data_IF_740723632248
#
_entry.id   IF_740723632248
#
_cell.length_a   1.000
_cell.length_b   1.000
_cell.length_c   1.000
_cell.angle_alpha   90.00
_cell.angle_beta   90.00
_cell.angle_gamma   90.00
#
_symmetry.space_group_name_H-M   'P 1'
#
loop_
_entity.id
_entity.type
_entity.pdbx_description
1 polymer ?
#
# COMPACT_ATOMS: atom_id res chain seq x y z
N UNK A 1 -35.44 6.40 14.85
CA UNK A 1 -34.02 6.31 15.05
C UNK A 1 -33.93 6.63 16.57
N UNK A 2 -33.70 5.53 17.35
CA UNK A 2 -33.50 4.99 18.65
C UNK A 2 -32.65 6.35 19.34
N UNK A 3 -32.93 7.29 20.55
CA UNK A 3 -32.83 8.79 20.52
C UNK A 3 -31.26 8.78 20.86
N UNK A 4 -31.39 7.88 21.91
CA UNK A 4 -29.67 7.02 22.33
C UNK A 4 -28.69 6.76 21.44
N UNK A 5 -29.21 5.88 20.40
CA UNK A 5 -28.15 6.00 19.11
C UNK A 5 -27.82 7.35 18.85
N UNK A 6 -28.70 7.98 18.56
CA UNK A 6 -28.28 9.37 18.23
C UNK A 6 -27.05 10.20 19.31
N UNK A 7 -27.75 10.50 20.41
CA UNK A 7 -26.76 10.97 21.15
C UNK A 7 -25.36 10.92 21.13
N UNK A 8 -25.10 9.23 21.54
CA UNK A 8 -24.01 8.50 21.05
C UNK A 8 -23.30 8.68 20.20
N UNK A 9 -23.93 8.92 19.34
CA UNK A 9 -23.11 9.61 17.40
C UNK A 9 -22.49 10.62 17.79
N UNK A 10 -23.13 12.00 18.24
CA UNK A 10 -22.94 13.26 18.70
C UNK A 10 -22.08 13.11 19.33
N UNK A 11 -21.87 12.21 20.76
CA UNK A 11 -20.72 12.36 21.87
C UNK A 11 -19.58 11.81 20.69
N UNK A 12 -19.57 11.10 19.92
CA UNK A 12 -18.47 10.58 19.18
C UNK A 12 -17.82 11.49 18.29
N UNK A 13 -18.91 11.88 17.87
CA UNK A 13 -18.39 13.29 16.50
C UNK A 13 -17.55 14.21 17.14
N UNK A 14 -18.12 14.55 18.65
CA UNK A 14 -17.27 15.99 19.42
C UNK A 14 -16.36 15.51 19.88
N UNK A 15 -15.95 14.19 20.36
CA UNK A 15 -14.74 13.84 20.62
C UNK A 15 -13.56 13.74 19.81
N UNK A 16 -14.06 12.91 18.15
CA UNK A 16 -13.48 13.14 17.03
C UNK A 16 -12.98 14.44 16.64
N UNK A 17 -13.92 15.62 16.95
CA UNK A 17 -13.47 16.78 16.27
C UNK A 17 -12.44 17.56 16.87
N UNK A 18 -12.37 17.36 18.78
CA UNK A 18 -11.74 17.96 19.54
C UNK A 18 -10.34 16.82 19.08
N UNK A 19 -10.15 16.11 19.11
CA UNK A 19 -8.99 15.63 18.63
C UNK A 19 -8.50 15.93 17.48
N UNK A 20 -9.37 16.12 16.25
CA UNK A 20 -8.56 16.39 14.91
C UNK A 20 -8.32 17.76 14.68
N UNK A 21 -8.96 19.05 15.99
CA UNK A 21 -8.45 20.37 15.46
C UNK A 21 -6.92 20.42 16.45
N UNK A 22 -6.75 19.49 16.90
CA UNK A 22 -5.39 19.54 18.11
C UNK A 22 -4.27 19.03 17.13
N UNK A 23 -4.66 17.80 16.15
CA UNK A 23 -3.87 17.68 15.19
C UNK A 23 -3.84 18.83 14.11
N UNK A 24 -4.48 19.90 14.14
CA UNK A 24 -4.34 21.19 12.61
C UNK A 24 -3.49 21.71 13.22
N UNK A 25 -3.61 21.69 14.75
CA UNK A 25 -2.53 22.92 15.37
C UNK A 25 -1.15 22.56 14.86
N UNK A 26 -0.63 21.54 14.99
CA UNK A 26 0.92 21.03 14.53
C UNK A 26 0.78 21.09 13.32
N UNK A 27 1.98 23.07 12.93
CA UNK A 27 2.43 23.06 11.43
C UNK A 27 3.54 22.48 11.29
N UNK A 28 3.41 21.70 10.49
CA UNK A 28 4.46 21.17 9.45
C UNK A 28 5.52 21.68 9.04
N UNK A 29 6.34 21.63 9.76
CA UNK A 29 7.97 21.95 9.78
C UNK A 29 8.81 21.38 8.64
N UNK A 30 9.30 21.86 8.11
CA UNK A 30 10.28 21.42 6.62
C UNK A 30 11.11 19.89 7.23
N UNK A 31 11.43 20.35 8.25
CA UNK A 31 12.32 19.29 8.48
C UNK A 31 11.45 17.86 8.73
N UNK A 32 10.04 17.71 8.70
CA UNK A 32 9.09 17.43 9.03
C UNK A 32 9.10 16.58 7.66
N UNK A 33 8.51 17.53 6.81
CA UNK A 33 8.30 17.38 4.90
C UNK A 33 9.40 16.34 4.60
N UNK A 34 10.85 16.85 4.61
CA UNK A 34 11.66 16.37 4.33
C UNK A 34 12.04 14.70 5.00
N UNK A 35 11.72 14.87 6.13
CA UNK A 35 11.63 13.32 6.37
C UNK A 35 10.37 12.40 5.96
N UNK A 36 9.35 13.02 6.00
CA UNK A 36 8.18 12.15 5.22
C UNK A 36 8.65 12.17 3.76
N UNK A 37 9.07 13.19 3.10
CA UNK A 37 9.13 12.78 1.43
C UNK A 37 10.68 11.65 1.50
N UNK A 38 11.53 11.54 2.78
CA UNK A 38 12.34 10.37 2.74
C UNK A 38 11.43 8.58 3.16
N UNK A 39 10.90 9.08 3.70
CA UNK A 39 9.92 7.80 4.22
C UNK A 39 8.81 7.36 2.98
N UNK A 40 8.39 8.22 2.27
CA UNK A 40 7.15 8.04 1.56
C UNK A 40 7.84 7.24 -0.02
N UNK A 41 9.35 7.92 -0.08
CA UNK A 41 10.43 7.48 -1.55
C UNK A 41 10.69 6.17 -1.07
N UNK A 42 11.11 5.56 0.07
CA UNK A 42 11.07 4.33 0.58
C UNK A 42 10.03 3.20 0.82
N UNK A 43 8.92 4.27 1.02
CA UNK A 43 7.97 2.97 0.96
C UNK A 43 7.43 3.16 -0.73
N UNK A 44 7.91 4.14 -1.65
CA UNK A 44 7.56 3.80 -3.15
C UNK A 44 8.41 3.09 -3.80
N UNK A 45 9.80 2.59 -3.31
CA UNK A 45 10.39 1.65 -3.54
C UNK A 45 10.01 0.71 -3.47
N UNK A 46 9.85 0.68 -2.29
CA UNK A 46 9.02 -1.23 -2.03
C UNK A 46 8.17 -1.56 -2.54
N UNK A 47 7.28 -0.40 -3.07
CA UNK A 47 5.84 -0.65 -3.69
C UNK A 47 6.19 -0.85 -5.11
N UNK A 48 7.24 -0.30 -5.77
CA UNK A 48 7.86 -0.72 -7.17
C UNK A 48 8.63 -1.57 -7.26
N UNK A 49 9.21 -2.05 -6.67
CA UNK A 49 9.74 -3.86 -6.12
C UNK A 49 8.80 -4.65 -5.92
N UNK A 50 7.79 -4.63 -5.08
CA UNK A 50 6.70 -5.31 -5.30
C UNK A 50 5.97 -5.88 -6.67
N UNK A 51 5.56 -4.77 -7.24
CA UNK A 51 5.22 -4.69 -8.66
C UNK A 51 5.52 -5.41 -9.40
N UNK A 52 6.68 -5.55 -9.45
CA UNK A 52 7.85 -6.35 -10.51
C UNK A 52 8.47 -7.00 -10.03
N UNK A 53 8.86 -7.63 -9.14
CA UNK A 53 9.48 -8.57 -8.34
C UNK A 53 9.07 -9.98 -9.38
N UNK A 54 7.63 -10.15 -8.99
CA UNK A 54 7.63 -11.59 -9.56
C UNK A 54 7.59 -11.50 -10.94
N UNK A 55 7.93 -10.67 -12.09
CA UNK A 55 8.22 -10.38 -13.40
C UNK A 55 9.32 -11.26 -13.82
N UNK A 56 10.27 -10.53 -12.72
CA UNK A 56 11.52 -10.53 -12.76
C UNK A 56 12.05 -12.25 -12.48
N UNK A 57 11.33 -12.79 -11.29
CA UNK A 57 11.16 -14.33 -11.27
C UNK A 57 10.68 -15.67 -12.32
N UNK A 58 9.39 -14.90 -12.89
CA UNK A 58 8.44 -15.35 -13.58
C UNK A 58 9.46 -16.87 -13.71
N UNK A 59 10.36 -17.41 -14.23
CA UNK A 59 10.84 -18.51 -14.45
C UNK A 59 11.04 -19.37 -13.66
N UNK A 60 11.83 -19.00 -12.50
CA UNK A 60 12.09 -19.30 -11.06
C UNK A 60 10.93 -20.11 -10.74
N UNK A 61 9.68 -19.77 -10.77
CA UNK A 61 8.57 -19.72 -10.49
C UNK A 61 7.83 -21.12 -10.90
N UNK A 62 7.63 -20.77 -12.26
CA UNK A 62 7.34 -21.60 -12.98
C UNK A 62 8.14 -23.05 -13.08
N UNK A 63 9.28 -22.87 -12.94
CA UNK A 63 10.49 -24.00 -13.14
C UNK A 63 10.39 -24.63 -11.68
N UNK A 64 9.86 -24.25 -10.75
CA UNK A 64 9.81 -24.92 -9.25
C UNK A 64 8.88 -25.79 -9.01
N UNK A 65 7.78 -24.51 -9.29
CA UNK A 65 5.89 -24.90 -8.86
C UNK A 65 5.48 -26.54 -9.97
N UNK A 66 5.84 -25.89 -10.67
CA UNK A 66 5.60 -26.59 -11.99
C UNK A 66 5.88 -27.48 -12.85
N UNK A 67 7.34 -27.17 -13.17
CA UNK A 67 8.58 -28.43 -14.10
C UNK A 67 8.75 -29.20 -13.05
N UNK A 68 8.95 -28.94 -11.59
CA UNK A 68 10.16 -29.91 -10.65
C UNK A 68 8.87 -30.29 -10.15
N UNK A 69 7.93 -29.91 -9.59
CA UNK A 69 6.69 -30.64 -8.62
C UNK A 69 5.64 -31.22 -9.11
N UNK A 70 5.15 -30.39 -10.28
CA UNK A 70 4.53 -30.90 -10.80
C UNK A 70 4.29 -31.84 -12.33
N UNK A 71 5.67 -32.08 -13.12
CA UNK A 71 5.92 -32.98 -14.19
C UNK A 71 5.59 -32.16 -15.21
N UNK A 72 5.15 -30.87 -15.73
CA UNK A 72 4.92 -30.28 -16.54
C UNK A 72 6.00 -30.04 -17.81
N UNK A 73 5.73 -29.52 -18.79
CA UNK A 73 6.48 -29.06 -19.56
C UNK A 73 6.57 -27.22 -19.43
N UNK A 74 7.31 -26.59 -19.30
CA UNK A 74 7.80 -25.08 -18.99
C UNK A 74 6.52 -24.39 -20.23
N UNK A 75 6.35 -24.74 -21.28
CA UNK A 75 5.17 -23.93 -21.98
C UNK A 75 3.84 -24.06 -20.97
N UNK A 76 3.34 -25.30 -20.70
CA UNK A 76 2.19 -25.82 -19.99
C UNK A 76 2.26 -25.20 -18.76
N UNK A 77 3.41 -25.29 -17.81
CA UNK A 77 3.18 -24.19 -16.60
C UNK A 77 3.19 -23.08 -16.40
N UNK A 78 3.81 -22.00 -17.80
CA UNK A 78 3.67 -20.57 -18.01
C UNK A 78 2.34 -20.26 -18.65
N UNK A 79 2.10 -20.99 -18.96
CA UNK A 79 0.36 -20.96 -19.55
C UNK A 79 -0.76 -20.99 -18.09
N UNK A 80 -0.34 -22.30 -17.35
CA UNK A 80 -1.06 -22.26 -16.29
C UNK A 80 -1.11 -21.17 -14.99
N UNK A 81 0.44 -20.65 -15.07
CA UNK A 81 0.48 -19.89 -14.34
C UNK A 81 0.47 -18.58 -14.61
N UNK A 82 0.20 -18.22 -15.52
CA UNK A 82 -0.61 -17.03 -16.44
C UNK A 82 -2.39 -16.87 -16.22
N UNK A 83 -2.54 -18.14 -16.40
CA UNK A 83 -3.81 -18.21 -16.01
C UNK A 83 -5.03 -18.49 -14.41
N UNK A 84 -3.45 -18.64 -13.61
CA UNK A 84 -3.79 -18.28 -12.08
C UNK A 84 -3.66 -17.31 -11.54
N UNK A 85 -2.76 -16.06 -12.57
CA UNK A 85 -2.65 -14.98 -12.18
C UNK A 85 -4.18 -13.87 -12.43
N UNK A 86 -4.75 -14.54 -13.70
CA UNK A 86 -5.83 -13.56 -14.58
C UNK A 86 -7.53 -13.62 -13.16
N UNK A 87 -7.34 -15.42 -12.73
CA UNK A 87 -7.61 -15.14 -11.14
C UNK A 87 -8.06 -14.01 -10.80
N UNK A 88 -7.03 -14.26 -10.06
CA UNK A 88 -6.39 -12.61 -9.30
C UNK A 88 -7.11 -11.20 -9.58
N UNK A 89 -7.45 -11.11 -11.01
CA UNK A 89 -7.79 -9.38 -10.89
C UNK A 89 -8.88 -9.51 -10.42
N UNK A 90 -9.57 -9.86 -10.40
CA UNK A 90 -11.58 -9.77 -9.68
C UNK A 90 -11.60 -9.25 -8.03
N UNK A 91 -10.35 -9.67 -7.51
CA UNK A 91 -10.25 -9.24 -5.84
C UNK A 91 -9.55 -7.69 -6.49
N UNK A 92 -9.04 -7.10 -7.33
CA UNK A 92 -8.54 -5.83 -7.72
C UNK A 92 -9.43 -4.67 -7.34
N UNK A 93 -10.80 -5.46 -7.98
CA UNK A 93 -12.08 -4.43 -8.42
C UNK A 93 -12.76 -4.38 -6.48
N UNK A 94 -11.95 -4.90 -5.89
CA UNK A 94 -12.55 -4.41 -4.14
C UNK A 94 -11.55 -3.03 -3.74
N UNK A 95 -10.87 -2.81 -4.88
CA UNK A 95 -10.06 -1.48 -4.62
C UNK A 95 -11.42 -0.18 -4.70
N UNK A 96 -12.35 -0.46 -5.44
CA UNK A 96 -13.32 0.68 -5.75
C UNK A 96 -13.60 0.82 -4.35
N UNK A 97 -14.28 -0.22 -3.50
CA UNK A 97 -14.69 -0.15 -2.11
C UNK A 97 -13.56 0.64 -1.20
N UNK A 98 -12.33 -0.09 -1.34
CA UNK A 98 -11.31 0.44 -0.16
C UNK A 98 -10.55 1.85 -0.51
N UNK A 99 -10.93 2.49 -1.42
CA UNK A 99 -9.97 3.48 -1.44
C UNK A 99 -11.04 5.01 -0.50
N UNK A 100 -12.47 4.62 -0.67
CA UNK A 100 -13.20 5.79 0.10
C UNK A 100 -13.19 5.49 1.21
N UNK A 101 -12.60 4.76 1.79
CA UNK A 101 -12.86 4.30 3.16
C UNK A 101 -11.43 4.90 3.79
N UNK A 102 -10.18 5.02 3.02
CA UNK A 102 -8.97 6.28 3.29
C UNK A 102 -9.42 7.36 3.42
N UNK A 103 -10.59 7.96 3.03
CA UNK A 103 -11.08 9.66 2.95
C UNK A 103 -12.18 9.57 4.26
N UNK A 104 -12.35 8.50 4.64
CA UNK A 104 -13.48 8.15 5.85
C UNK A 104 -12.57 7.82 6.89
N UNK A 105 -11.77 7.46 7.35
CA UNK A 105 -10.95 6.94 8.21
C UNK A 105 -9.45 7.71 8.37
N UNK A 106 -9.07 8.23 7.31
CA UNK A 106 -7.56 8.91 7.36
C UNK A 106 -6.58 8.17 6.24
N UNK A 107 -5.60 9.10 5.92
CA UNK A 107 -4.98 8.54 5.24
C UNK A 107 -3.79 7.59 5.55
N UNK A 108 -3.27 8.16 7.19
CA UNK A 108 -2.00 7.52 7.88
C UNK A 108 -2.25 6.12 7.93
N UNK A 109 -4.00 5.94 8.77
CA UNK A 109 -4.17 4.30 9.03
C UNK A 109 -3.82 3.17 7.34
N UNK A 110 -4.41 3.83 6.50
CA UNK A 110 -4.23 3.10 4.91
C UNK A 110 -3.00 2.97 4.60
N UNK A 111 -1.92 3.88 4.70
CA UNK A 111 -0.35 4.20 4.56
C UNK A 111 0.19 2.74 5.18
N UNK A 112 -0.03 2.74 6.28
CA UNK A 112 0.34 1.51 7.19
C UNK A 112 0.06 0.78 7.01
N UNK A 113 -1.16 0.41 6.46
CA UNK A 113 -1.97 -1.15 6.65
C UNK A 113 -1.20 -1.52 5.18
N UNK A 114 -1.12 -1.11 4.04
CA UNK A 114 -1.24 -0.86 2.60
C UNK A 114 0.76 -1.11 3.14
N UNK A 115 1.27 -0.62 3.46
CA UNK A 115 3.19 -0.89 3.50
C UNK A 115 3.13 -2.26 3.85
N UNK A 116 2.60 -2.22 5.26
CA UNK A 116 2.40 -3.51 6.25
C UNK A 116 2.12 -5.17 5.54
N UNK A 117 1.08 -4.85 4.70
CA UNK A 117 -0.04 -6.02 3.86
C UNK A 117 0.96 -6.05 3.10
N UNK A 118 1.68 -5.61 2.17
CA UNK A 118 1.98 -5.28 0.92
C UNK A 118 3.55 -6.08 1.17
N UNK A 119 4.34 -6.08 2.35
CA UNK A 119 6.00 -6.67 3.33
C UNK A 119 4.88 -8.51 3.35
N UNK A 120 3.97 -8.11 4.13
CA UNK A 120 3.41 -9.37 4.77
C UNK A 120 3.16 -10.40 3.40
N UNK A 121 2.87 -9.57 2.62
CA UNK A 121 2.42 -10.19 0.94
C UNK A 121 4.08 -11.16 0.16
N UNK A 122 5.13 -10.18 0.54
CA UNK A 122 6.33 -10.53 0.07
C UNK A 122 6.60 -11.78 1.29
N UNK A 123 6.55 -11.68 2.26
CA UNK A 123 6.77 -12.74 3.51
C UNK A 123 6.64 -13.89 3.36
N UNK A 124 4.92 -13.77 2.81
CA UNK A 124 4.07 -15.20 2.46
C UNK A 124 4.62 -15.73 1.09
N UNK A 125 4.99 -14.98 -0.03
CA UNK A 125 5.87 -15.39 -1.19
C UNK A 125 7.17 -15.87 -0.79
N UNK A 126 8.32 -15.28 0.22
CA UNK A 126 9.02 -15.76 0.33
C UNK A 126 9.30 -17.56 1.33
N UNK A 127 7.92 -17.23 2.16
CA UNK A 127 7.53 -19.06 3.24
C UNK A 127 7.44 -19.99 1.92
N UNK A 128 6.49 -19.65 0.59
CA UNK A 128 5.84 -20.67 -0.08
C UNK A 128 6.51 -21.90 -0.49
N UNK A 129 5.97 -22.76 -0.20
CA UNK A 129 6.34 -24.10 -0.44
C UNK A 129 5.64 -25.05 -1.42
N UNK A 130 4.45 -23.85 -2.19
CA UNK A 130 3.58 -24.46 -3.15
C UNK A 130 3.25 -23.18 -3.88
N UNK A 131 2.44 -23.38 -5.24
CA UNK A 131 1.95 -22.63 -5.88
C UNK A 131 0.73 -21.69 -4.59
N UNK A 132 -0.26 -22.89 -4.15
CA UNK A 132 -1.50 -21.79 -3.56
C UNK A 132 -1.02 -20.89 -2.14
N UNK A 133 0.15 -21.15 -1.73
CA UNK A 133 0.63 -19.98 -0.75
C UNK A 133 1.26 -19.19 -1.47
N UNK A 134 1.87 -19.60 -2.80
CA UNK A 134 2.77 -18.23 -3.45
C UNK A 134 1.27 -17.36 -4.36
N UNK A 135 0.39 -17.74 -4.20
CA UNK A 135 -0.85 -16.95 -4.99
C UNK A 135 -1.50 -16.32 -3.86
N UNK A 136 -1.46 -16.78 -2.98
CA UNK A 136 -1.64 -16.35 -1.27
C UNK A 136 -1.34 -14.32 -1.29
N UNK A 137 0.20 -14.87 -1.38
CA UNK A 137 0.95 -13.90 -0.83
C UNK A 137 1.13 -12.72 -2.51
N UNK A 138 0.90 -13.45 -3.57
CA UNK A 138 1.12 -12.49 -4.49
C UNK A 138 0.14 -11.78 -4.88
N UNK A 139 -1.43 -12.42 -4.55
CA UNK A 139 -2.57 -11.69 -4.46
C UNK A 139 -2.79 -10.61 -3.60
N UNK A 140 -2.13 -10.81 -2.19
CA UNK A 140 -2.31 -9.95 -1.21
C UNK A 140 -1.37 -8.62 -1.76
N UNK A 141 -0.51 -8.95 -1.98
CA UNK A 141 0.68 -7.81 -2.30
C UNK A 141 0.01 -7.19 -3.76
N UNK A 142 0.14 -7.56 -4.76
CA UNK A 142 -0.61 -7.36 -5.85
C UNK A 142 -2.18 -6.08 -5.67
N UNK A 143 -3.00 -6.99 -4.38
CA UNK A 143 -3.88 -5.91 -3.90
C UNK A 143 -3.28 -4.65 -3.39
N UNK A 144 -2.56 -4.87 -2.62
CA UNK A 144 -2.02 -3.81 -1.69
C UNK A 144 -0.78 -2.60 -3.03
N UNK A 145 -0.35 -2.74 -3.42
CA UNK A 145 0.54 -2.72 -4.53
C UNK A 145 -0.30 -1.18 -5.43
N UNK A 146 -1.93 -1.90 -5.54
CA UNK A 146 -2.03 -0.84 -6.79
C UNK A 146 -3.04 0.10 -5.22
N UNK A 147 -3.33 0.97 -4.24
CA UNK A 147 -3.35 1.34 -3.43
C UNK A 147 -2.90 2.92 -3.54
N UNK A 148 -1.41 2.65 -3.77
CA UNK A 148 -0.91 4.01 -4.26
C UNK A 148 -0.58 5.31 -2.75
N UNK A 149 -0.95 4.55 -1.97
CA UNK A 149 -1.00 5.60 -0.49
C UNK A 149 -0.35 6.42 -0.69
N UNK A 150 0.92 6.13 -0.51
CA UNK A 150 2.24 7.04 -0.23
C UNK A 150 1.90 8.11 -1.79
N UNK A 151 1.12 7.94 -3.09
CA UNK A 151 1.27 8.62 -4.21
C UNK A 151 -0.13 10.18 -3.70
N UNK A 152 -1.44 9.56 -2.63
CA UNK A 152 -1.82 10.64 -2.05
C UNK A 152 -1.27 11.29 -0.72
N UNK A 153 -0.20 10.73 -0.13
CA UNK A 153 0.35 11.13 0.48
C UNK A 153 1.38 12.78 -0.26
N UNK A 154 1.93 11.84 -1.36
CA UNK A 154 3.27 13.19 -1.98
C UNK A 154 2.10 14.08 -2.07
N UNK A 155 1.03 13.95 -2.50
CA UNK A 155 0.03 14.95 -3.22
C UNK A 155 -0.69 15.95 -2.63
N UNK A 156 -0.70 15.93 -1.63
CA UNK A 156 -1.62 16.57 -0.10
C UNK A 156 -0.79 16.83 0.82
N UNK A 157 0.53 16.32 0.75
CA UNK A 157 1.01 17.14 1.73
C UNK A 157 2.43 18.18 0.65
N UNK A 158 1.95 18.59 -0.48
CA UNK A 158 2.99 18.91 -1.26
C UNK A 158 2.17 20.45 -1.65
N UNK A 159 2.29 21.59 -2.33
CA UNK A 159 2.15 22.73 -2.38
C UNK A 159 1.77 22.59 -3.82
N UNK A 160 0.86 23.18 -4.22
CA UNK A 160 0.30 22.89 -5.66
C UNK A 160 0.93 23.41 -6.41
N UNK A 161 1.91 24.48 -6.45
CA UNK A 161 2.91 24.21 -7.65
C UNK A 161 3.82 23.13 -7.82
N UNK A 162 4.11 22.90 -6.37
CA UNK A 162 5.29 21.93 -6.37
C UNK A 162 4.63 20.33 -6.84
N UNK A 163 3.67 19.62 -6.76
CA UNK A 163 2.79 18.29 -6.54
C UNK A 163 3.67 17.31 -7.68
N UNK A 164 2.73 17.85 -8.91
CA UNK A 164 3.77 17.23 -10.20
C UNK A 164 5.16 17.02 -10.07
N UNK A 165 6.29 18.22 -10.05
CA UNK A 165 7.88 17.80 -9.20
C UNK A 165 8.13 16.96 -8.09
N UNK A 166 7.06 17.20 -7.22
CA UNK A 166 7.81 16.34 -5.83
C UNK A 166 6.80 14.29 -6.52
N UNK A 167 6.11 14.54 -6.99
CA UNK A 167 5.66 13.51 -7.52
C UNK A 167 6.82 12.43 -8.46
N UNK A 168 6.97 13.44 -9.00
CA UNK A 168 7.75 13.11 -10.51
C UNK A 168 8.93 12.22 -9.93
N UNK A 169 9.80 13.32 -8.99
CA UNK A 169 10.84 13.06 -8.51
C UNK A 169 10.65 11.66 -7.36
N UNK A 170 9.87 11.97 -7.06
CA UNK A 170 9.91 10.46 -5.81
C UNK A 170 9.54 8.96 -6.74
N UNK A 171 9.08 9.79 -7.57
CA UNK A 171 8.49 8.02 -8.79
C UNK A 171 9.84 7.92 -9.39
N UNK A 172 10.71 8.76 -9.92
CA UNK A 172 11.91 8.36 -10.46
C UNK A 172 12.53 7.74 -9.89
N UNK A 173 13.02 8.26 -8.14
CA UNK A 173 13.62 7.50 -7.28
C UNK A 173 13.60 5.79 -7.25
N UNK A 174 11.17 5.71 -6.34
CA UNK A 174 10.97 4.44 -6.90
C UNK A 174 11.64 3.14 -8.21
N UNK A 175 11.40 3.98 -9.05
CA UNK A 175 11.86 3.38 -9.79
C UNK A 175 13.03 2.89 -10.13
N UNK A 176 14.25 3.98 -10.02
CA UNK A 176 15.80 3.19 -9.43
C UNK A 176 15.78 2.35 -8.76
N UNK A 177 14.98 2.25 -7.26
CA UNK A 177 14.64 1.80 -6.26
C UNK A 177 14.46 0.08 -6.61
N UNK A 178 14.14 -0.31 -8.23
CA UNK A 178 13.91 -1.77 -8.55
C UNK A 178 15.19 -1.87 -9.12
N UNK A 179 16.71 -1.13 -9.73
CA UNK A 179 17.26 -2.16 -9.83
C UNK A 179 18.35 -2.61 -8.39
N UNK A 180 17.40 -2.80 -7.51
CA UNK A 180 17.81 -3.74 -6.56
C UNK A 180 17.80 -5.23 -6.21
N UNK A 181 15.99 -5.32 -7.17
CA UNK A 181 15.92 -6.37 -6.99
C UNK A 181 17.27 -7.77 -8.38
N UNK A 182 17.59 -7.17 -9.78
CA UNK A 182 18.63 -7.62 -10.07
C UNK A 182 20.00 -7.86 -9.24
N UNK A 183 20.37 -6.58 -8.46
CA UNK A 183 21.33 -7.26 -7.27
C UNK A 183 21.40 -8.22 -6.63
N UNK A 184 20.16 -7.95 -5.80
CA UNK A 184 20.03 -9.04 -5.09
C UNK A 184 19.67 -10.16 -5.19
N UNK A 185 19.80 -10.28 -6.29
CA UNK A 185 19.27 -11.24 -7.53
C UNK A 185 21.14 -12.33 -7.84
N UNK A 186 22.04 -11.43 -8.29
CA UNK A 186 23.11 -11.73 -8.35
C UNK A 186 24.18 -11.92 -7.31
N UNK A 187 23.51 -11.43 -5.58
CA UNK A 187 24.12 -11.83 -4.63
C UNK A 187 24.09 -12.98 -3.87
N UNK A 188 22.09 -12.80 -3.96
CA UNK A 188 21.88 -13.80 -3.26
C UNK A 188 22.11 -15.55 -4.11
N UNK A 189 21.76 -15.41 -5.29
CA UNK A 189 21.60 -16.33 -6.32
C UNK A 189 22.54 -17.24 -7.14
N UNK A 190 23.95 -16.58 -6.53
CA UNK A 190 25.53 -16.67 -6.93
C UNK A 190 25.86 -18.00 -7.70
N UNK A 191 24.96 -19.21 -7.34
CA UNK A 191 25.36 -20.19 -6.79
C UNK A 191 24.78 -21.18 -6.90
N UNK A 192 23.10 -20.70 -6.61
CA UNK A 192 21.77 -21.79 -6.08
C UNK A 192 20.55 -20.64 -6.77
N UNK A 193 20.12 -21.36 -7.99
CA UNK A 193 19.16 -20.63 -8.40
C UNK A 193 17.66 -21.11 -7.92
N UNK A 194 17.58 -22.50 -7.27
CA UNK A 194 16.77 -22.36 -6.03
C UNK A 194 16.53 -21.03 -4.80
N UNK A 195 17.56 -20.46 -4.43
CA UNK A 195 17.49 -19.29 -3.59
C UNK A 195 16.31 -17.78 -3.68
N UNK A 196 15.67 -18.28 -4.63
CA UNK A 196 15.16 -16.68 -5.55
C UNK A 196 14.07 -16.40 -4.30
N UNK A 197 13.69 -17.32 -4.10
CA UNK A 197 12.09 -16.95 -2.47
C UNK A 197 13.39 -15.92 -1.75
N UNK A 198 14.80 -15.83 -1.14
CA UNK A 198 15.21 -15.03 -0.29
C UNK A 198 15.28 -13.80 -0.62
N UNK A 199 15.32 -13.32 -1.94
CA UNK A 199 15.23 -12.23 -2.89
C UNK A 199 13.83 -11.25 -2.27
N UNK A 200 12.64 -12.31 -1.91
CA UNK A 200 11.21 -11.29 -1.53
C UNK A 200 11.47 -11.41 0.26
N UNK A 201 12.32 -11.89 0.99
CA UNK A 201 12.48 -11.72 2.06
C UNK A 201 13.49 -10.34 2.34
N UNK A 202 14.45 -9.77 1.69
CA UNK A 202 14.86 -8.39 1.97
C UNK A 202 13.80 -7.58 1.97
N UNK A 203 12.93 -6.87 0.70
CA UNK A 203 12.14 -5.99 0.64
C UNK A 203 10.75 -6.22 1.92
N UNK A 204 10.73 -7.78 1.88
CA UNK A 204 9.61 -8.02 2.83
C UNK A 204 10.27 -7.39 4.70
N UNK A 205 11.31 -7.66 4.87
CA UNK A 205 11.90 -6.98 6.14
C UNK A 205 11.99 -5.33 6.11
N UNK A 206 12.28 -4.75 4.93
CA UNK A 206 11.90 -3.33 4.56
C UNK A 206 11.11 -2.94 5.02
N UNK A 207 9.96 -3.60 4.30
CA UNK A 207 8.61 -2.75 4.18
C UNK A 207 8.16 -2.49 5.51
N UNK A 208 8.77 -3.98 6.11
CA UNK A 208 7.63 -4.36 8.02
C UNK A 208 8.31 -3.29 8.60
N UNK A 209 10.34 -2.84 8.35
CA UNK A 209 10.15 -1.69 9.27
C UNK A 209 9.75 -0.45 9.15
N UNK A 210 9.42 -0.02 7.78
CA UNK A 210 9.10 0.86 7.02
C UNK A 210 7.40 1.41 7.11
N UNK A 211 6.90 0.07 7.52
CA UNK A 211 5.42 0.48 8.27
C UNK A 211 5.37 0.46 9.33
N UNK A 212 6.61 0.12 10.24
CA UNK A 212 6.78 0.57 11.94
C UNK A 212 7.14 2.03 12.14
N UNK A 213 8.02 2.31 11.19
CA UNK A 213 8.34 3.62 11.50
C UNK A 213 7.31 4.84 10.56
N UNK A 214 6.52 4.49 9.83
CA UNK A 214 5.51 5.33 9.96
C UNK A 214 4.30 5.46 10.40
N UNK A 215 4.09 3.96 11.09
CA UNK A 215 3.01 4.35 12.51
C UNK A 215 3.14 5.36 13.51
N UNK A 216 4.90 5.27 13.92
CA UNK A 216 5.92 5.93 14.96
C UNK A 216 5.60 7.19 14.28
N UNK A 217 6.27 7.94 13.56
CA UNK A 217 6.12 9.22 12.80
C UNK A 217 5.71 9.80 11.88
N UNK A 218 4.64 9.58 10.90
CA UNK A 218 3.87 9.73 10.17
C UNK A 218 2.77 10.15 10.69
N UNK A 219 2.16 11.51 10.07
CA UNK A 219 0.89 12.03 10.67
C UNK A 219 -0.21 12.23 9.82
N UNK A 220 -1.38 12.40 10.04
CA UNK A 220 -2.49 12.49 9.20
C UNK A 220 -2.19 14.12 8.36
N UNK A 221 -2.55 13.63 6.84
CA UNK A 221 -2.48 14.63 6.04
C UNK A 221 -3.61 16.01 6.45
N UNK A 222 -2.94 17.31 6.60
CA UNK A 222 -3.54 18.64 6.53
C UNK A 222 -5.38 18.70 5.42
N UNK A 223 -5.12 18.13 4.32
CA UNK A 223 -5.80 18.18 3.22
C UNK A 223 -7.17 17.80 3.87
N UNK A 224 -6.84 16.09 4.58
CA UNK A 224 -7.68 15.49 5.36
C UNK A 224 -7.92 16.00 6.23
N UNK A 225 -7.59 16.22 7.23
CA UNK A 225 -7.80 17.02 8.78
C UNK A 225 -8.86 17.95 8.42
N UNK A 226 -8.66 18.94 7.72
CA UNK A 226 -9.81 20.14 7.08
C UNK A 226 -10.46 19.81 6.62
N UNK A 227 -10.56 18.80 5.96
CA UNK A 227 -11.89 18.43 5.17
C UNK A 227 -12.92 17.37 5.91
N UNK A 228 -12.07 16.95 6.66
CA UNK A 228 -12.71 16.00 8.24
C UNK A 228 -13.34 16.99 9.32
N UNK A 229 -12.70 18.21 9.83
CA UNK A 229 -12.75 18.93 10.37
C UNK A 229 -14.32 19.67 9.98
N UNK A 230 -14.22 20.04 8.83
CA UNK A 230 -15.62 20.82 7.43
C UNK A 230 -16.74 19.95 8.02
N UNK A 231 -16.16 18.39 7.52
CA UNK A 231 -17.63 17.50 7.77
C UNK A 231 -18.19 17.68 8.96
N UNK A 232 -17.03 17.33 9.99
CA UNK A 232 -17.99 17.46 11.22
C UNK A 232 -18.57 18.29 11.95
N UNK A 233 -18.32 19.95 11.75
CA UNK A 233 -18.99 21.00 11.52
C UNK A 233 -20.27 21.14 11.08
N UNK A 234 -20.33 20.61 9.86
CA UNK A 234 -21.87 20.59 9.16
C UNK A 234 -22.85 19.75 9.96
N UNK A 235 -24.33 20.85 10.22
CA UNK A 235 -25.13 19.84 11.01
C UNK A 235 -25.83 18.17 10.26
N UNK A 236 -25.95 17.67 11.24
CA UNK A 236 -26.71 16.54 10.45
C UNK A 236 -27.61 16.16 9.44
N UNK A 237 -28.09 17.19 9.47
CA UNK A 237 -29.08 17.27 8.97
C UNK A 237 -29.02 17.76 7.46
N UNK A 238 -28.17 18.75 7.09
CA UNK A 238 -27.62 19.04 5.98
C UNK A 238 -26.76 17.54 5.34
N UNK A 239 -25.67 17.02 6.29
CA UNK A 239 -25.43 15.83 5.31
C UNK A 239 -26.12 14.71 4.82
N UNK A 240 -27.21 14.77 5.55
CA UNK A 240 -28.40 13.76 4.82
C UNK A 240 -28.97 14.29 3.84
N UNK A 241 -28.92 15.29 4.02
CA UNK A 241 -29.62 16.14 2.47
C UNK A 241 -28.53 15.76 1.44
N UNK A 242 -27.47 16.42 1.51
CA UNK A 242 -26.16 15.71 0.44
C UNK A 242 -26.77 14.78 0.27
N UNK A 243 -26.36 13.55 1.03
CA UNK A 243 -26.05 12.04 0.90
C UNK A 243 -27.34 11.34 0.08
N UNK A 244 -28.60 12.28 -0.05
CA UNK A 244 -29.78 11.48 -0.77
C UNK A 244 -29.71 12.29 -2.15
N UNK A 245 -28.94 13.48 -2.13
CA UNK A 245 -28.55 14.13 -3.48
C UNK A 245 -27.99 13.89 -4.30
N UNK A 246 -27.02 13.42 -4.10
CA UNK A 246 -26.03 12.20 -4.55
C UNK A 246 -26.05 10.86 -4.40
N UNK A 247 -27.31 10.55 -4.67
CA UNK A 247 -28.01 9.22 -4.55
C UNK A 247 -28.94 8.58 -5.97
#
# INVERSE_FOLDING_TARGET
>A
MDQTKIEKKKQREAKELARRERQVKFKENKFYLIYLFMILSLVFITDEIASTISIQFQSNIVNEFFVNKMGMTYGEGLSLFSALGIITYPISLLMVVYRPLADKFGRKPFLILNTFCMALGLFIVYLSQDIVVYMIGGTLMGFMVSHDMQVVYILECSSEKNRARNYSITKAIAILGTLLVPLLRETIMQNVSERWHLVYLVPAIIGFALSFIALLCARETHVFLENRIKYLKTPLEEREKKSKEEK
#
